data_IF_378688537311
#
_entry.id   IF_378688537311
#
_cell.length_a   1.000
_cell.length_b   1.000
_cell.length_c   1.000
_cell.angle_alpha   90.00
_cell.angle_beta   90.00
_cell.angle_gamma   90.00
#
_symmetry.space_group_name_H-M   'P 1'
#
loop_
_entity.id
_entity.type
_entity.pdbx_description
1 polymer ?
#
# COMPACT_ATOMS: atom_id res chain seq x y z
N UNK A 1 11.82 19.34 -29.81
CA UNK A 1 10.54 19.57 -29.98
C UNK A 1 10.07 17.96 -29.39
N UNK A 2 9.75 17.51 -28.51
CA UNK A 2 9.23 16.39 -28.23
C UNK A 2 8.04 16.56 -28.37
N UNK A 3 7.80 15.03 -29.95
CA UNK A 3 6.59 14.48 -30.15
C UNK A 3 5.78 13.97 -29.16
N UNK A 4 4.62 14.88 -29.42
CA UNK A 4 3.55 14.32 -28.72
C UNK A 4 2.27 13.14 -29.18
N UNK A 5 2.36 12.31 -28.11
CA UNK A 5 1.03 11.14 -29.01
C UNK A 5 -0.34 11.56 -27.78
N UNK A 6 -1.44 12.25 -28.67
CA UNK A 6 -2.43 12.23 -27.36
C UNK A 6 -3.23 10.68 -27.81
N UNK A 7 -4.13 10.36 -27.06
CA UNK A 7 -4.65 8.82 -26.84
C UNK A 7 -5.28 8.85 -25.60
N UNK A 8 -6.41 8.51 -26.31
CA UNK A 8 -7.68 8.26 -25.40
C UNK A 8 -7.79 7.08 -24.89
N UNK A 9 -7.68 6.23 -25.75
CA UNK A 9 -7.76 4.55 -25.68
C UNK A 9 -6.45 3.81 -26.36
N UNK A 10 -6.01 3.15 -25.39
CA UNK A 10 -5.14 1.85 -26.00
C UNK A 10 -5.59 0.87 -26.56
N UNK A 11 -5.28 0.30 -27.64
CA UNK A 11 -5.93 -0.83 -28.43
C UNK A 11 -5.37 -1.78 -28.91
N UNK A 12 -5.56 -3.47 -28.35
CA UNK A 12 -4.62 -4.57 -29.80
C UNK A 12 -4.93 -3.63 -31.35
N UNK A 13 -3.81 -4.00 -32.09
CA UNK A 13 -4.01 -3.68 -33.35
C UNK A 13 -5.23 -5.43 -33.59
N UNK A 14 -5.53 -6.33 -33.46
CA UNK A 14 -6.72 -7.06 -33.53
C UNK A 14 -6.81 -7.78 -32.28
N UNK A 15 -8.52 -8.21 -32.00
CA UNK A 15 -9.07 -8.56 -31.12
C UNK A 15 -9.43 -7.67 -29.80
N UNK A 16 -10.05 -7.87 -28.77
CA UNK A 16 -10.05 -7.14 -27.22
C UNK A 16 -9.04 -7.76 -26.45
N UNK A 17 -8.21 -6.53 -25.82
CA UNK A 17 -8.86 -5.41 -24.85
C UNK A 17 -8.44 -4.39 -25.50
N UNK A 18 -9.42 -3.27 -25.62
CA UNK A 18 -9.36 -1.50 -25.60
C UNK A 18 -9.22 -1.25 -23.95
N UNK A 19 -8.18 -0.59 -23.34
CA UNK A 19 -8.11 0.44 -22.27
C UNK A 19 -8.26 1.52 -22.62
N UNK A 20 -9.27 2.11 -21.65
CA UNK A 20 -9.37 3.50 -21.58
C UNK A 20 -8.23 4.12 -20.16
N UNK A 21 -7.87 5.06 -21.17
CA UNK A 21 -6.76 5.85 -20.20
C UNK A 21 -7.21 6.78 -19.07
N UNK A 22 -6.97 7.17 -17.93
CA UNK A 22 -7.64 7.95 -16.71
C UNK A 22 -7.02 9.10 -17.50
N UNK A 23 -8.04 9.99 -16.77
CA UNK A 23 -8.01 11.54 -17.07
C UNK A 23 -7.00 12.29 -16.17
N UNK A 24 -6.63 11.63 -14.88
CA UNK A 24 -5.60 12.00 -14.04
C UNK A 24 -4.63 11.45 -13.72
N UNK A 25 -3.77 11.74 -13.15
CA UNK A 25 -2.25 10.79 -13.34
C UNK A 25 -2.21 10.44 -11.33
N UNK A 26 -2.92 10.39 -11.10
CA UNK A 26 -3.10 10.09 -9.62
C UNK A 26 -2.23 10.20 -8.54
N UNK A 27 -2.19 9.67 -7.37
CA UNK A 27 -0.96 10.06 -6.25
C UNK A 27 -0.16 9.08 -6.11
N UNK A 28 0.80 9.65 -5.18
CA UNK A 28 1.82 9.04 -4.88
C UNK A 28 1.78 7.92 -4.37
N UNK A 29 2.40 6.30 -4.39
CA UNK A 29 1.95 5.33 -4.35
C UNK A 29 0.44 4.32 -4.99
N UNK A 30 0.29 5.45 -5.72
CA UNK A 30 -0.62 4.31 -6.65
C UNK A 30 0.14 4.17 -8.05
N UNK A 31 -0.70 2.83 -8.34
CA UNK A 31 -0.59 2.18 -9.65
C UNK A 31 -1.65 2.02 -10.44
N UNK A 32 -1.75 1.88 -11.76
CA UNK A 32 -2.24 1.90 -12.75
C UNK A 32 -3.22 0.75 -13.05
N UNK A 33 -3.91 -0.20 -12.59
CA UNK A 33 -4.37 -1.40 -12.52
C UNK A 33 -5.99 -1.40 -13.73
N UNK A 34 -6.17 -2.65 -13.90
CA UNK A 34 -7.15 -2.99 -14.58
C UNK A 34 -8.61 -3.65 -13.99
N UNK A 35 -9.66 -3.20 -14.18
CA UNK A 35 -11.00 -4.09 -13.29
C UNK A 35 -11.28 -4.98 -14.61
N UNK A 36 -10.46 -5.93 -15.01
CA UNK A 36 -10.36 -6.85 -16.22
C UNK A 36 -11.83 -6.25 -17.10
N UNK A 37 -12.30 -5.27 -17.41
CA UNK A 37 -13.56 -4.85 -17.92
C UNK A 37 -12.97 -3.75 -19.17
N UNK A 38 -11.91 -3.52 -19.44
CA UNK A 38 -11.30 -2.73 -20.37
C UNK A 38 -11.26 -0.89 -19.43
N UNK A 39 -11.17 -1.05 -18.30
CA UNK A 39 -10.75 0.49 -17.77
C UNK A 39 -9.13 0.10 -16.92
N UNK A 40 -8.68 1.25 -16.79
CA UNK A 40 -7.71 1.37 -16.40
C UNK A 40 -8.18 2.62 -14.94
N UNK A 41 -7.46 2.39 -14.04
CA UNK A 41 -7.67 3.34 -12.98
C UNK A 41 -6.63 3.36 -11.99
N UNK A 42 -6.23 4.52 -11.48
CA UNK A 42 -5.18 4.15 -10.45
C UNK A 42 -6.10 3.48 -8.75
N UNK A 43 -5.04 2.73 -8.16
CA UNK A 43 -5.27 2.19 -7.20
C UNK A 43 -3.95 2.06 -6.02
N UNK A 44 -3.78 1.53 -4.77
CA UNK A 44 -2.62 1.49 -4.19
C UNK A 44 -1.88 0.70 -4.70
N UNK A 45 -0.62 0.39 -4.71
CA UNK A 45 0.24 -0.33 -5.09
C UNK A 45 0.23 -1.32 -4.58
N UNK A 46 0.21 -0.95 -3.44
CA UNK A 46 0.40 -2.45 -2.36
C UNK A 46 -0.31 -2.09 -1.10
N UNK A 47 -0.06 -2.88 -0.28
CA UNK A 47 -0.36 -2.43 1.52
C UNK A 47 0.49 -1.35 1.98
N UNK A 48 -0.64 -0.40 2.07
CA UNK A 48 0.82 0.66 2.94
C UNK A 48 0.69 0.37 4.88
N UNK A 49 2.01 0.35 5.28
CA UNK A 49 2.13 0.41 6.70
C UNK A 49 1.14 1.93 7.09
N UNK A 50 0.12 1.73 7.87
CA UNK A 50 -0.40 3.15 8.65
C UNK A 50 -0.20 3.11 9.85
N UNK A 51 0.02 4.22 10.45
CA UNK A 51 0.29 4.13 11.87
C UNK A 51 1.39 4.27 12.47
N UNK A 52 1.60 4.23 13.81
CA UNK A 52 2.99 4.32 14.30
C UNK A 52 4.19 3.65 14.08
N UNK A 53 5.39 4.31 13.57
CA UNK A 53 6.59 3.57 12.55
C UNK A 53 7.34 3.12 13.98
N UNK A 54 7.07 3.09 15.58
CA UNK A 54 7.88 2.77 16.41
C UNK A 54 7.57 1.42 16.84
N UNK A 55 7.31 0.34 15.64
CA UNK A 55 6.91 -0.93 15.84
C UNK A 55 7.13 -1.39 14.83
N UNK A 56 8.29 -2.80 14.76
CA UNK A 56 9.00 -3.80 13.56
C UNK A 56 7.60 -4.99 13.32
N UNK A 57 6.93 -5.22 14.40
CA UNK A 57 5.42 -5.36 13.64
C UNK A 57 4.29 -5.51 13.58
N UNK A 58 3.96 -5.23 12.57
CA UNK A 58 2.54 -4.88 12.46
C UNK A 58 1.21 -5.94 12.41
N UNK A 59 0.03 -5.18 13.27
CA UNK A 59 -0.90 -5.60 12.95
C UNK A 59 -1.92 -5.96 11.96
N UNK A 60 -2.60 -6.88 11.26
CA UNK A 60 -3.17 -7.17 10.45
C UNK A 60 -4.85 -6.09 10.93
N UNK A 61 -5.17 -5.37 10.57
CA UNK A 61 -6.69 -4.84 11.25
C UNK A 61 -7.73 -4.83 10.47
N UNK A 62 -7.84 -5.55 8.70
CA UNK A 62 -8.60 -5.93 7.75
C UNK A 62 -7.88 -6.27 6.59
N UNK A 63 -8.50 -6.66 5.46
CA UNK A 63 -8.11 -6.76 4.19
C UNK A 63 -7.29 -5.93 3.72
N UNK A 64 -6.43 -6.26 3.53
CA UNK A 64 -4.93 -4.92 2.67
C UNK A 64 -4.58 -3.83 3.56
N UNK A 65 -5.02 -4.66 5.10
CA UNK A 65 -4.62 -3.00 6.35
C UNK A 65 -3.53 -3.77 7.40
N UNK A 66 -2.25 -3.12 7.17
CA UNK A 66 -1.36 -3.01 7.92
C UNK A 66 -1.17 -1.67 8.72
N UNK A 67 -1.20 -2.19 9.78
CA UNK A 67 -1.02 -0.90 10.95
C UNK A 67 0.06 -1.64 11.67
N UNK A 68 0.71 -0.28 12.45
CA UNK A 68 2.01 -0.46 13.58
C UNK A 68 1.36 -0.22 14.56
N UNK A 69 1.73 -0.50 15.77
CA UNK A 69 0.75 -0.75 16.99
C UNK A 69 1.74 0.07 18.04
N UNK A 70 1.29 0.63 19.19
CA UNK A 70 2.16 1.58 19.83
C UNK A 70 2.56 0.58 21.35
N UNK A 71 1.30 -0.58 21.36
CA UNK A 71 0.65 -1.38 22.79
C UNK A 71 1.57 -2.55 22.73
N UNK A 72 2.45 -3.25 20.99
CA UNK A 72 3.14 -4.53 20.85
C UNK A 72 4.02 -4.04 20.31
N UNK A 73 5.35 -3.90 20.86
CA UNK A 73 6.36 -3.61 20.07
C UNK A 73 7.62 -4.27 20.02
N UNK A 74 7.97 -4.69 19.42
CA UNK A 74 10.01 -5.31 19.48
C UNK A 74 11.19 -4.61 18.74
N UNK A 75 11.94 -3.93 19.76
CA UNK A 75 13.12 -3.23 19.24
C UNK A 75 14.32 -3.65 18.64
N UNK A 76 14.77 -5.05 18.97
CA UNK A 76 15.17 -5.97 18.76
C UNK A 76 16.53 -6.50 20.13
N UNK A 77 15.36 -5.84 20.69
CA UNK A 77 16.56 -6.02 22.21
C UNK A 77 15.33 -6.61 23.39
N UNK A 78 14.09 -5.36 22.82
CA UNK A 78 12.81 -5.72 24.35
C UNK A 78 11.54 -5.93 23.55
N UNK A 79 11.14 -6.83 23.74
CA UNK A 79 9.67 -7.38 23.44
C UNK A 79 8.48 -6.27 24.51
N UNK A 80 7.89 -5.55 24.20
CA UNK A 80 6.90 -4.83 24.93
C UNK A 80 5.52 -4.81 24.88
N UNK A 81 4.79 -5.13 25.87
CA UNK A 81 3.34 -4.99 25.96
C UNK A 81 2.92 -4.27 26.75
N UNK A 82 2.07 -3.02 26.67
CA UNK A 82 1.52 -1.71 27.19
C UNK A 82 -0.02 -1.92 26.93
N UNK A 83 -0.33 -0.97 28.11
CA UNK A 83 -1.60 -1.07 28.15
C UNK A 83 -1.82 -0.09 29.25
N UNK A 84 -2.84 0.73 28.63
CA UNK A 84 -3.01 2.20 28.76
C UNK A 84 -1.93 3.09 29.51
N UNK A 85 -0.71 3.04 28.40
CA UNK A 85 0.92 3.47 28.48
C UNK A 85 1.68 3.15 29.37
N UNK A 86 1.75 2.19 30.24
CA UNK A 86 2.88 0.82 31.10
C UNK A 86 2.77 0.22 30.72
N UNK A 87 4.43 -0.19 30.38
CA UNK A 87 4.87 -1.56 29.46
C UNK A 87 5.22 -2.57 30.35
N UNK A 88 4.75 -3.35 30.17
CA UNK A 88 5.17 -4.64 30.23
C UNK A 88 6.61 -5.24 29.22
N UNK A 89 7.60 -5.07 29.69
CA UNK A 89 9.10 -5.43 28.91
C UNK A 89 9.28 -6.85 29.07
N UNK A 90 9.98 -7.45 27.91
CA UNK A 90 10.08 -8.09 28.32
C UNK A 90 11.99 -8.41 28.01
N UNK A 91 12.93 -8.45 28.04
CA UNK A 91 14.49 -8.35 27.70
C UNK A 91 14.34 -9.50 27.31
N UNK A 92 14.83 -9.66 25.73
CA UNK A 92 15.00 -10.68 24.75
C UNK A 92 17.12 -10.64 24.57
N UNK A 93 17.42 -11.72 25.31
CA UNK A 93 18.80 -12.02 25.15
C UNK A 93 19.07 -12.93 24.19
N UNK A 94 19.75 -12.63 23.25
CA UNK A 94 19.95 -13.37 22.01
C UNK A 94 21.69 -13.88 22.15
#
# INVERSE_FOLDING_TARGET
MASKVNTDKIARGSGSPEFTIPTADGTAGQAIVTNASGVLSFADAGPSLTGSTNTWIPTITGANAMAGTANFTYDGNTLDIKNGGTASSINLYC
#
